data_IF_390261893911
#
_entry.id   IF_390261893911
#
_cell.length_a   1.000
_cell.length_b   1.000
_cell.length_c   1.000
_cell.angle_alpha   90.00
_cell.angle_beta   90.00
_cell.angle_gamma   90.00
#
_symmetry.space_group_name_H-M   'P 1'
#
loop_
_entity.id
_entity.type
_entity.pdbx_description
1 polymer ?
#
# COMPACT_ATOMS: atom_id res chain seq x y z
N UNK A 1 7.84 16.68 -27.27
CA UNK A 1 9.19 16.78 -26.93
C UNK A 1 10.19 15.69 -26.57
N UNK A 2 10.03 15.10 -25.02
CA UNK A 2 11.25 14.94 -24.79
C UNK A 2 11.25 13.54 -25.24
N UNK A 3 10.14 12.46 -25.46
CA UNK A 3 10.60 11.48 -26.59
C UNK A 3 11.50 11.67 -27.60
N UNK A 4 11.66 13.16 -28.28
CA UNK A 4 12.26 13.56 -29.69
C UNK A 4 13.38 13.37 -29.12
N UNK A 5 13.59 14.24 -27.96
CA UNK A 5 14.64 14.27 -27.41
C UNK A 5 16.06 13.34 -27.01
N UNK A 6 14.83 12.04 -26.77
CA UNK A 6 15.97 11.00 -26.31
C UNK A 6 15.88 10.60 -27.06
N UNK A 7 15.46 10.15 -27.97
CA UNK A 7 15.50 9.43 -29.50
C UNK A 7 16.89 9.60 -30.32
N UNK A 8 16.91 11.26 -30.07
CA UNK A 8 18.43 11.44 -30.75
C UNK A 8 19.93 11.64 -29.96
N UNK A 9 19.64 11.18 -28.60
CA UNK A 9 20.99 11.22 -27.73
C UNK A 9 22.01 10.54 -27.82
N UNK A 10 23.53 10.51 -28.47
CA UNK A 10 24.13 9.55 -28.53
C UNK A 10 24.52 8.28 -27.34
N UNK A 11 24.36 7.63 -27.34
CA UNK A 11 24.55 6.44 -26.65
C UNK A 11 25.74 6.76 -24.86
N UNK A 12 26.84 7.60 -25.29
CA UNK A 12 27.83 7.82 -24.34
C UNK A 12 27.05 8.67 -23.21
N UNK A 13 26.12 9.23 -23.43
CA UNK A 13 25.72 10.34 -22.35
C UNK A 13 24.49 9.42 -21.93
N UNK A 14 24.20 8.24 -22.27
CA UNK A 14 22.68 7.67 -21.83
C UNK A 14 23.22 7.05 -20.27
N UNK A 15 23.98 6.70 -19.99
CA UNK A 15 24.78 5.88 -18.76
C UNK A 15 25.20 7.59 -17.51
N UNK A 16 25.02 8.21 -18.29
CA UNK A 16 25.38 9.76 -17.35
C UNK A 16 23.75 10.59 -17.37
N UNK A 17 22.83 10.18 -18.18
CA UNK A 17 21.52 10.99 -17.90
C UNK A 17 20.42 9.67 -16.81
N UNK A 18 20.83 8.66 -16.79
CA UNK A 18 20.46 7.38 -16.27
C UNK A 18 20.92 7.78 -14.18
N UNK A 19 22.22 8.18 -14.06
CA UNK A 19 22.46 8.53 -12.86
C UNK A 19 21.90 10.15 -12.64
N UNK A 20 22.31 10.80 -13.48
CA UNK A 20 21.15 11.94 -12.74
C UNK A 20 19.84 12.36 -12.66
N UNK A 21 19.05 11.01 -14.23
CA UNK A 21 17.25 10.83 -13.29
C UNK A 21 17.43 9.84 -11.89
N UNK A 22 18.22 9.65 -11.47
CA UNK A 22 17.67 8.37 -10.55
C UNK A 22 18.12 9.34 -9.07
N UNK A 23 19.33 10.41 -9.26
CA UNK A 23 19.43 11.42 -7.85
C UNK A 23 17.89 12.07 -8.43
N UNK A 24 17.80 12.54 -9.13
CA UNK A 24 16.21 13.57 -9.36
C UNK A 24 14.98 12.78 -8.83
N UNK A 25 14.74 11.40 -9.30
CA UNK A 25 14.09 10.90 -8.75
C UNK A 25 13.84 10.47 -7.11
N UNK A 26 14.81 10.62 -6.45
CA UNK A 26 14.81 10.47 -5.15
C UNK A 26 14.37 11.74 -4.10
N UNK A 27 14.58 12.80 -5.13
CA UNK A 27 13.26 14.22 -4.41
C UNK A 27 11.85 14.32 -4.77
N UNK A 28 11.79 15.30 -3.51
CA UNK A 28 10.40 15.50 -2.84
C UNK A 28 9.53 16.76 -3.90
N UNK A 29 9.79 16.90 -4.76
CA UNK A 29 9.46 18.06 -5.78
C UNK A 29 9.42 18.31 -6.86
N UNK A 30 8.66 19.02 -7.70
CA UNK A 30 8.00 18.83 -9.12
C UNK A 30 8.96 18.09 -10.22
N UNK A 31 10.48 18.48 -9.89
CA UNK A 31 11.30 17.79 -10.46
C UNK A 31 11.25 15.97 -11.03
N UNK A 32 11.04 15.51 -9.81
CA UNK A 32 10.70 14.03 -9.47
C UNK A 32 9.38 13.39 -10.36
N UNK A 33 8.82 14.13 -10.81
CA UNK A 33 7.50 13.91 -11.83
C UNK A 33 8.22 14.08 -13.14
N UNK A 34 8.36 15.01 -13.64
CA UNK A 34 9.65 15.52 -14.77
C UNK A 34 10.79 14.52 -15.19
N UNK A 35 11.28 14.24 -13.62
CA UNK A 35 12.30 12.93 -14.52
C UNK A 35 11.65 11.44 -14.18
N UNK A 36 10.76 11.24 -13.68
CA UNK A 36 9.63 9.90 -14.22
C UNK A 36 9.39 9.83 -15.42
N UNK A 37 9.26 11.00 -16.31
CA UNK A 37 8.77 11.27 -17.48
C UNK A 37 10.01 10.68 -18.54
N UNK A 38 11.38 11.72 -18.04
CA UNK A 38 12.23 11.52 -19.02
C UNK A 38 12.88 9.81 -18.65
N UNK A 39 12.31 9.19 -17.43
CA UNK A 39 12.98 8.12 -17.54
C UNK A 39 12.26 7.51 -18.51
N UNK A 40 10.95 7.04 -18.56
CA UNK A 40 10.40 6.28 -19.26
C UNK A 40 10.18 6.55 -20.62
N UNK A 41 10.68 7.82 -21.12
CA UNK A 41 11.15 8.05 -22.44
C UNK A 41 12.51 7.00 -22.74
N UNK A 42 13.29 7.23 -22.10
CA UNK A 42 14.61 6.70 -22.13
C UNK A 42 14.69 5.29 -22.26
N UNK A 43 13.95 4.55 -21.01
CA UNK A 43 13.35 3.44 -21.05
C UNK A 43 13.14 2.46 -22.51
N UNK A 44 11.74 3.48 -23.25
CA UNK A 44 11.18 2.84 -24.08
C UNK A 44 12.42 3.14 -25.72
N UNK A 45 13.13 4.32 -25.54
CA UNK A 45 13.84 4.24 -26.61
C UNK A 45 15.19 3.30 -26.83
N UNK A 46 15.74 3.41 -25.41
CA UNK A 46 16.96 2.72 -25.28
C UNK A 46 17.24 1.27 -24.58
N UNK A 47 16.64 0.57 -24.04
CA UNK A 47 16.22 -0.17 -23.06
C UNK A 47 17.11 -1.91 -23.64
N UNK A 48 17.26 -1.89 -25.04
CA UNK A 48 18.26 -2.55 -25.35
C UNK A 48 19.70 -2.82 -25.10
N UNK A 49 19.80 -1.20 -25.49
CA UNK A 49 21.26 -0.54 -25.17
C UNK A 49 21.92 -0.92 -23.27
N UNK A 50 20.58 -0.15 -22.96
CA UNK A 50 21.04 -0.62 -21.44
C UNK A 50 20.88 -1.92 -20.60
N UNK A 51 19.92 -3.08 -21.52
CA UNK A 51 20.35 -4.23 -21.07
C UNK A 51 21.74 -4.90 -20.97
N UNK A 52 22.36 -4.31 -22.07
CA UNK A 52 23.56 -4.91 -22.87
C UNK A 52 24.49 -4.18 -21.82
N UNK A 53 24.34 -3.50 -21.25
CA UNK A 53 25.93 -2.99 -20.26
C UNK A 53 25.68 -3.45 -18.74
N UNK A 54 26.38 -4.07 -18.66
CA UNK A 54 27.00 -4.54 -17.35
C UNK A 54 26.78 -3.72 -15.92
N UNK A 55 27.00 -2.33 -16.66
CA UNK A 55 26.87 -1.68 -15.23
C UNK A 55 25.13 -0.96 -15.23
N UNK A 56 24.40 -1.43 -15.62
CA UNK A 56 23.02 -0.84 -15.82
C UNK A 56 22.21 -1.52 -14.94
N UNK A 57 22.58 -3.14 -14.02
CA UNK A 57 22.23 -3.75 -12.58
C UNK A 57 21.77 -2.48 -11.50
N UNK A 58 23.35 -1.86 -11.40
CA UNK A 58 23.54 -1.20 -10.20
C UNK A 58 23.67 0.14 -10.51
N UNK A 59 23.09 0.87 -11.87
CA UNK A 59 22.38 2.04 -12.03
C UNK A 59 20.56 1.96 -11.48
N UNK A 60 20.43 1.01 -12.20
CA UNK A 60 18.83 0.84 -11.59
C UNK A 60 18.24 0.58 -10.18
N UNK A 61 19.31 -0.41 -9.44
CA UNK A 61 18.80 -0.60 -8.07
C UNK A 61 18.41 0.13 -7.23
N UNK A 62 18.75 1.23 -7.42
CA UNK A 62 18.12 2.69 -5.96
C UNK A 62 16.79 3.16 -6.83
N UNK A 63 16.62 2.77 -8.24
CA UNK A 63 15.31 3.71 -8.72
C UNK A 63 14.38 1.91 -8.40
N UNK A 64 14.28 1.02 -8.62
CA UNK A 64 14.13 0.19 -8.18
C UNK A 64 13.51 -0.13 -6.50
N UNK A 65 14.66 0.33 -6.07
CA UNK A 65 14.14 -0.16 -4.05
C UNK A 65 13.11 1.46 -3.76
N UNK A 66 13.20 2.77 -5.01
CA UNK A 66 12.33 3.39 -4.94
C UNK A 66 10.87 3.35 -5.12
N UNK A 67 10.95 2.60 -5.75
CA UNK A 67 9.64 1.71 -6.96
C UNK A 67 9.11 0.93 -5.57
N UNK A 68 9.71 -0.17 -5.18
CA UNK A 68 8.97 -0.81 -4.04
C UNK A 68 8.30 -0.24 -2.63
N UNK A 69 9.40 0.85 -2.35
CA UNK A 69 9.18 1.75 -1.24
C UNK A 69 7.74 2.63 -1.57
N UNK A 70 7.33 2.99 -2.70
CA UNK A 70 6.69 4.25 -2.97
C UNK A 70 5.34 3.30 -3.44
N UNK A 71 5.57 1.98 -4.00
CA UNK A 71 4.20 1.14 -4.13
C UNK A 71 3.62 0.44 -2.68
N UNK A 72 4.69 0.00 -1.61
CA UNK A 72 4.66 0.11 -0.48
C UNK A 72 3.68 1.13 0.58
N UNK A 73 3.96 1.84 -0.29
CA UNK A 73 3.00 3.38 0.69
C UNK A 73 1.52 3.67 -0.19
N UNK A 74 1.33 2.69 -1.02
CA UNK A 74 -0.01 3.09 -1.71
C UNK A 74 -1.48 2.55 -0.98
N UNK A 75 -0.85 1.16 -0.33
CA UNK A 75 -2.06 0.86 0.33
C UNK A 75 -2.39 1.46 1.34
N UNK A 76 -1.41 1.97 2.84
CA UNK A 76 -1.72 2.54 3.87
C UNK A 76 -2.25 4.01 3.43
N UNK A 77 -1.38 4.76 2.03
CA UNK A 77 -2.38 5.76 2.20
C UNK A 77 -3.75 5.99 1.48
N UNK A 78 -3.79 5.08 0.88
CA UNK A 78 -5.09 4.55 0.49
C UNK A 78 -6.50 4.19 2.17
N UNK A 79 -6.16 3.58 2.79
CA UNK A 79 -6.33 3.24 3.91
C UNK A 79 -6.49 4.57 4.86
N UNK A 80 -5.89 5.63 4.32
CA UNK A 80 -5.67 6.58 5.24
C UNK A 80 -6.85 7.86 4.56
N UNK A 81 -6.56 7.97 3.53
CA UNK A 81 -7.63 8.79 2.70
C UNK A 81 -8.89 8.61 2.89
N UNK A 82 -9.26 7.12 2.48
CA UNK A 82 -10.76 6.15 3.00
C UNK A 82 -11.42 7.21 4.35
N UNK A 83 -10.11 6.91 5.64
CA UNK A 83 -10.61 7.32 6.80
C UNK A 83 -11.07 9.01 6.88
N UNK A 84 -10.23 9.53 6.29
CA UNK A 84 -10.33 11.40 5.87
C UNK A 84 -11.89 11.18 5.41
N UNK A 85 -12.05 10.44 4.21
CA UNK A 85 -12.94 10.91 3.54
C UNK A 85 -14.41 10.54 4.98
N UNK A 86 -14.31 9.70 5.12
CA UNK A 86 -15.32 8.99 6.41
C UNK A 86 -15.83 10.44 6.94
N UNK A 87 -14.70 10.79 7.71
CA UNK A 87 -14.61 12.04 8.49
C UNK A 87 -14.83 13.17 8.37
N UNK A 88 -14.39 13.31 6.46
CA UNK A 88 -15.30 14.84 6.23
C UNK A 88 -16.79 14.92 5.95
N UNK A 89 -17.29 13.80 5.41
CA UNK A 89 -18.54 13.65 5.38
C UNK A 89 -19.43 13.26 6.92
N UNK A 90 -18.87 12.90 7.88
CA UNK A 90 -19.52 12.92 9.19
C UNK A 90 -20.07 14.66 9.45
N UNK A 91 -18.58 15.13 9.65
CA UNK A 91 -17.95 17.07 9.61
C UNK A 91 -19.16 17.23 8.76
N UNK A 92 -19.32 17.29 7.81
CA UNK A 92 -20.28 18.46 6.62
C UNK A 92 -21.70 17.98 6.48
N UNK A 93 -22.11 16.59 7.23
CA UNK A 93 -23.43 16.32 7.53
C UNK A 93 -23.99 16.71 8.87
N UNK A 94 -23.11 17.29 10.05
CA UNK A 94 -23.75 17.97 11.12
C UNK A 94 -24.32 19.07 10.97
N UNK A 95 -24.12 19.60 10.09
CA UNK A 95 -24.46 20.99 9.56
C UNK A 95 -26.18 21.39 9.98
N UNK A 96 -26.48 19.92 9.71
CA UNK A 96 -27.99 19.56 8.87
C UNK A 96 -28.95 18.76 9.78
N UNK A 97 -28.42 18.85 11.33
CA UNK A 97 -29.15 17.58 12.50
C UNK A 97 -29.34 17.44 13.87
N UNK A 98 -29.18 19.40 13.36
CA UNK A 98 -30.20 19.59 15.04
C UNK A 98 -31.80 19.64 14.97
N UNK A 99 -32.46 18.72 14.77
CA UNK A 99 -33.56 18.41 14.53
C UNK A 99 -34.14 16.95 14.49
N UNK A 100 -34.14 16.59 15.39
CA UNK A 100 -35.24 14.93 15.75
C UNK A 100 -34.34 13.45 15.35
N UNK A 101 -33.51 13.39 16.58
CA UNK A 101 -33.22 11.99 16.49
C UNK A 101 -34.48 11.90 16.90
N UNK A 102 -35.37 11.10 16.56
CA UNK A 102 -35.87 9.86 16.83
C UNK A 102 -35.75 9.09 17.20
N UNK A 103 -35.69 8.60 19.10
CA UNK A 103 -35.15 8.01 19.42
C UNK A 103 -35.78 6.21 19.49
N UNK A 104 -35.40 6.06 18.28
CA UNK A 104 -36.44 4.81 18.18
C UNK A 104 -34.99 3.44 18.17
N UNK A 105 -34.10 3.16 19.41
CA UNK A 105 -33.12 2.13 19.90
C UNK A 105 -34.17 1.65 20.71
N UNK A 106 -34.93 0.72 20.24
CA UNK A 106 -35.64 0.11 21.28
C UNK A 106 -36.10 -1.48 20.79
N UNK A 107 -35.38 -2.27 20.81
CA UNK A 107 -35.72 -4.03 20.58
C UNK A 107 -35.54 -4.91 22.54
N UNK A 108 -37.04 -4.49 22.80
CA UNK A 108 -36.94 -5.20 23.96
C UNK A 108 -37.23 -6.93 23.25
N UNK A 109 -36.45 -7.93 23.69
CA UNK A 109 -37.09 -8.93 23.47
C UNK A 109 -37.70 -9.61 24.85
N UNK A 110 -38.65 -9.51 25.05
CA UNK A 110 -39.49 -10.33 26.20
C UNK A 110 -39.86 -11.22 26.33
N UNK A 111 -38.87 -12.12 26.96
CA UNK A 111 -39.25 -13.67 26.53
C UNK A 111 -39.67 -14.05 28.11
N UNK A 112 -41.37 -13.38 27.96
CA UNK A 112 -41.87 -14.26 29.74
C UNK A 112 -41.72 -16.07 29.39
N UNK A 113 -41.25 -16.43 30.21
CA UNK A 113 -41.80 -17.81 30.50
C UNK A 113 -41.17 -17.85 32.11
N UNK A 114 -41.67 -17.96 33.28
CA UNK A 114 -42.08 -17.94 34.49
C UNK A 114 -41.33 -18.67 34.55
N UNK A 115 -40.00 -18.80 36.21
CA UNK A 115 -40.32 -20.45 37.19
C UNK A 115 -38.93 -19.63 37.66
N UNK A 116 -39.20 -19.77 39.26
CA UNK A 116 -38.85 -19.25 40.31
C UNK A 116 -37.37 -19.76 40.99
N UNK A 117 -36.65 -18.64 42.13
CA UNK A 117 -35.41 -19.63 42.64
C UNK A 117 -34.51 -20.41 42.13
N UNK A 118 -33.12 -19.93 42.69
CA UNK A 118 -31.80 -20.21 42.31
C UNK A 118 -30.87 -19.57 41.53
N UNK A 119 -30.35 -18.61 42.70
CA UNK A 119 -28.92 -18.30 43.13
C UNK A 119 -28.08 -19.11 42.54
N UNK A 120 -26.84 -18.89 41.54
CA UNK A 120 -25.16 -19.33 41.71
C UNK A 120 -25.31 -18.17 40.24
N UNK A 121 -23.89 -17.86 41.00
CA UNK A 121 -22.78 -16.65 40.26
C UNK A 121 -21.78 -17.62 39.66
N UNK A 122 -22.02 -17.58 38.40
CA UNK A 122 -21.75 -18.09 37.24
C UNK A 122 -20.69 -17.08 36.43
N UNK A 123 -19.12 -17.28 36.31
CA UNK A 123 -19.05 -16.78 34.42
C UNK A 123 -19.17 -15.37 34.10
N UNK A 124 -18.35 -14.73 34.80
CA UNK A 124 -17.45 -13.66 34.05
C UNK A 124 -16.18 -14.07 33.14
N UNK A 125 -16.77 -14.79 31.40
CA UNK A 125 -15.97 -14.57 30.65
C UNK A 125 -15.71 -13.46 30.30
N UNK A 126 -14.85 -12.87 30.29
CA UNK A 126 -14.29 -11.60 29.58
C UNK A 126 -14.25 -12.14 28.24
N UNK A 127 -14.90 -11.82 27.24
CA UNK A 127 -14.88 -12.31 25.96
C UNK A 127 -13.66 -11.19 25.49
N UNK A 128 -12.23 -11.37 25.22
CA UNK A 128 -10.94 -11.10 24.63
C UNK A 128 -11.62 -10.56 23.09
N UNK A 129 -11.54 -8.68 23.54
CA UNK A 129 -11.49 -8.47 22.00
C UNK A 129 -10.03 -9.00 21.45
N UNK A 130 -9.94 -9.57 21.31
CA UNK A 130 -8.74 -9.54 20.36
C UNK A 130 -8.41 -9.87 18.48
N UNK A 131 -9.09 -9.20 18.03
CA UNK A 131 -10.07 -8.55 16.70
C UNK A 131 -9.23 -7.74 15.30
N UNK A 132 -8.60 -6.84 16.52
CA UNK A 132 -8.19 -5.79 15.45
C UNK A 132 -6.99 -5.94 15.35
N UNK A 133 -6.04 -6.52 15.32
CA UNK A 133 -4.43 -6.34 14.77
C UNK A 133 -3.90 -7.35 13.61
N UNK A 134 -5.02 -8.41 12.94
CA UNK A 134 -4.55 -9.85 12.80
C UNK A 134 -4.46 -10.01 11.62
N UNK A 135 -4.22 -8.65 10.70
CA UNK A 135 -4.29 -8.44 9.14
C UNK A 135 -3.10 -8.17 8.48
N UNK A 136 -1.89 -7.80 9.46
CA UNK A 136 -0.72 -7.67 8.92
C UNK A 136 0.41 -8.27 8.24
N UNK A 137 0.07 -10.07 8.89
CA UNK A 137 1.39 -11.12 9.00
C UNK A 137 1.05 -12.00 7.63
N UNK A 138 1.06 -11.79 6.76
CA UNK A 138 1.46 -12.38 5.64
C UNK A 138 2.48 -11.09 4.60
N UNK A 139 3.75 -11.22 5.09
CA UNK A 139 4.36 -10.87 4.56
C UNK A 139 5.10 -12.08 3.75
N UNK A 140 5.63 -12.16 2.28
CA UNK A 140 5.96 -12.74 1.47
C UNK A 140 7.04 -13.67 1.52
N UNK A 141 7.42 -13.78 2.74
CA UNK A 141 8.21 -14.94 3.39
C UNK A 141 7.80 -16.70 3.42
N UNK A 142 6.43 -16.62 3.41
CA UNK A 142 6.24 -17.88 3.65
C UNK A 142 5.93 -19.02 1.86
N UNK A 143 6.02 -18.39 1.13
CA UNK A 143 6.30 -19.17 -0.47
C UNK A 143 7.56 -19.38 -0.59
N UNK A 144 8.79 -19.33 -0.35
CA UNK A 144 9.49 -20.05 -0.26
C UNK A 144 9.63 -21.67 0.31
N UNK A 145 9.47 -21.77 1.17
CA UNK A 145 9.55 -22.93 2.15
C UNK A 145 8.60 -24.07 1.77
N UNK A 146 8.02 -24.23 0.79
CA UNK A 146 6.83 -25.46 0.17
C UNK A 146 7.32 -26.08 -1.38
N UNK A 147 9.19 -25.69 -1.75
CA UNK A 147 9.37 -26.28 -2.93
C UNK A 147 10.68 -27.33 -2.36
N UNK A 148 11.08 -27.52 -0.90
CA UNK A 148 12.06 -28.18 -1.00
C UNK A 148 11.80 -29.30 0.28
N UNK A 149 10.79 -30.32 -0.44
CA UNK A 149 10.73 -31.60 0.12
C UNK A 149 10.20 -32.20 -1.21
N UNK A 150 11.51 -33.16 -1.77
CA UNK A 150 11.40 -34.32 -2.18
C UNK A 150 12.49 -34.82 -2.88
N UNK A 151 13.06 -35.84 -2.51
CA UNK A 151 14.61 -36.58 -3.32
C UNK A 151 15.51 -37.25 -2.23
N UNK A 152 15.16 -38.34 -1.29
CA UNK A 152 15.76 -39.06 -0.72
C UNK A 152 16.48 -40.01 -1.89
N UNK A 153 17.57 -40.50 -1.76
CA UNK A 153 17.94 -42.00 -2.48
C UNK A 153 19.18 -41.72 -4.39
N UNK A 154 20.12 -42.75 -4.19
CA UNK A 154 20.05 -43.76 -3.24
C UNK A 154 21.57 -43.98 -2.81
#
# INVERSE_FOLDING_TARGET
AIAQTVQRLPVQVIGLLVKELSVLLQGKTFTNQVAAVWLKALLAAHASQLLADPTATAAFSPLLGLVETRVGCLAPLGRLRGRLDLMLHQVSGDDGHSGLVDTQALVVHQDGDSTEEGSDTLGSEAEEDESEDRWDELSENEVENMESEDIEEP
#
